data_IF_261603984623
#
_entry.id   IF_261603984623
#
_cell.length_a   1.000
_cell.length_b   1.000
_cell.length_c   1.000
_cell.angle_alpha   90.00
_cell.angle_beta   90.00
_cell.angle_gamma   90.00
#
_symmetry.space_group_name_H-M   'P 1'
#
loop_
_entity.id
_entity.type
_entity.pdbx_description
1 polymer ?
#
# COMPACT_ATOMS: atom_id res chain seq x y z
N UNK A 1 27.90 -0.95 -14.54
CA UNK A 1 28.99 -0.78 -13.57
C UNK A 1 28.54 -0.60 -12.17
N UNK A 2 29.59 -0.64 -11.05
CA UNK A 2 28.66 -0.44 -9.76
C UNK A 2 28.63 1.16 -9.53
N UNK A 3 28.93 1.80 -10.04
CA UNK A 3 28.70 3.18 -9.32
C UNK A 3 27.31 3.14 -10.26
N UNK A 4 26.51 2.65 -10.97
CA UNK A 4 25.36 3.41 -12.06
C UNK A 4 24.20 2.41 -10.67
N UNK A 5 24.51 0.72 -10.17
CA UNK A 5 24.01 0.25 -8.97
C UNK A 5 23.85 1.32 -7.97
N UNK A 6 24.49 1.52 -7.14
CA UNK A 6 24.96 2.57 -6.29
C UNK A 6 23.35 4.16 -6.67
N UNK A 7 23.80 4.85 -7.40
CA UNK A 7 23.31 5.92 -8.00
C UNK A 7 21.42 5.31 -8.24
N UNK A 8 21.32 3.94 -8.60
CA UNK A 8 20.22 3.30 -9.63
C UNK A 8 19.16 2.94 -7.84
N UNK A 9 19.83 2.60 -6.61
CA UNK A 9 19.20 2.20 -5.55
C UNK A 9 19.01 3.26 -4.97
N UNK A 10 20.06 4.10 -4.59
CA UNK A 10 19.51 6.12 -4.20
C UNK A 10 18.59 6.83 -4.54
N UNK A 11 18.15 6.25 -5.98
CA UNK A 11 17.16 7.35 -6.41
C UNK A 11 15.71 6.77 -6.10
N UNK A 12 15.77 5.39 -5.98
CA UNK A 12 14.58 4.88 -5.62
C UNK A 12 14.72 4.22 -4.29
N UNK A 13 15.25 4.43 -3.23
CA UNK A 13 14.75 4.72 -1.86
C UNK A 13 13.73 5.20 -0.81
N UNK A 14 13.68 6.63 -1.71
CA UNK A 14 13.06 7.59 -0.65
C UNK A 14 11.22 7.03 -1.40
N UNK A 15 11.13 6.67 -2.54
CA UNK A 15 10.02 6.08 -3.36
C UNK A 15 9.48 4.31 -2.72
N UNK A 16 10.78 3.89 -2.46
CA UNK A 16 10.45 2.43 -1.79
C UNK A 16 10.05 2.27 -0.42
N UNK A 17 10.44 3.47 0.56
CA UNK A 17 9.87 3.86 1.54
C UNK A 17 9.40 4.96 2.18
N UNK A 18 8.59 5.78 0.66
CA UNK A 18 7.38 6.67 1.04
C UNK A 18 6.06 6.20 2.21
N UNK A 19 5.76 5.11 1.93
CA UNK A 19 5.37 4.33 3.09
C UNK A 19 5.27 4.98 4.61
N UNK A 20 6.48 4.54 4.79
CA UNK A 20 7.24 5.10 6.17
C UNK A 20 7.11 6.40 5.88
N UNK A 21 7.95 7.20 5.22
CA UNK A 21 7.73 8.37 5.52
C UNK A 21 6.38 9.20 5.57
N UNK A 22 5.39 8.91 5.08
CA UNK A 22 4.10 9.12 5.04
C UNK A 22 3.35 8.62 6.61
N UNK A 23 3.71 7.45 6.94
CA UNK A 23 3.62 7.15 8.49
C UNK A 23 3.78 8.15 9.65
N UNK A 24 5.37 8.81 9.41
CA UNK A 24 5.59 9.98 10.33
C UNK A 24 4.68 10.54 9.98
N UNK A 25 4.26 11.36 9.12
CA UNK A 25 3.76 12.38 8.95
C UNK A 25 1.92 12.18 9.43
N UNK A 26 1.36 11.06 8.78
CA UNK A 26 -0.10 10.65 9.37
C UNK A 26 -0.12 10.21 10.61
N UNK A 27 1.03 9.93 11.37
CA UNK A 27 1.15 9.58 12.63
C UNK A 27 0.85 11.27 13.52
N UNK A 28 1.48 12.21 13.30
CA UNK A 28 1.44 13.30 13.66
C UNK A 28 0.26 14.01 13.88
N UNK A 29 -0.78 14.04 12.38
CA UNK A 29 -1.99 14.54 12.10
C UNK A 29 -2.51 13.84 12.68
N UNK A 30 -2.59 12.66 13.04
CA UNK A 30 -3.78 11.33 14.20
C UNK A 30 -3.38 11.35 15.75
N UNK A 31 -2.48 11.95 16.02
CA UNK A 31 -2.13 11.96 17.39
C UNK A 31 -1.88 10.79 17.64
N UNK A 32 -1.24 9.94 17.59
CA UNK A 32 -0.85 8.59 17.55
C UNK A 32 1.21 8.73 17.38
N UNK A 33 1.64 7.71 18.03
CA UNK A 33 3.24 7.55 18.78
C UNK A 33 3.39 7.07 17.47
N UNK A 34 4.51 7.95 16.68
CA UNK A 34 5.35 8.11 15.54
C UNK A 34 6.17 6.93 15.64
N UNK A 35 6.88 6.50 16.37
CA UNK A 35 7.13 4.88 16.65
C UNK A 35 6.76 3.91 15.89
N UNK A 36 5.27 3.98 16.28
CA UNK A 36 4.34 2.53 16.57
C UNK A 36 4.42 2.31 14.83
N UNK A 37 3.63 4.11 14.40
CA UNK A 37 3.28 4.48 13.13
C UNK A 37 4.47 3.55 11.94
N UNK A 38 5.59 3.86 12.62
CA UNK A 38 6.77 3.73 11.51
C UNK A 38 7.24 2.09 11.60
N UNK A 39 6.91 1.42 12.10
CA UNK A 39 6.99 0.03 12.85
C UNK A 39 5.84 -0.47 11.98
N UNK A 40 4.58 -0.43 12.17
CA UNK A 40 3.85 -1.09 11.03
C UNK A 40 4.14 -0.75 9.77
N UNK A 41 4.39 0.63 9.16
CA UNK A 41 4.46 0.80 7.64
C UNK A 41 6.47 -0.02 7.69
N UNK A 42 6.93 -0.24 8.35
CA UNK A 42 8.56 -1.08 8.20
C UNK A 42 7.86 -2.24 7.78
N UNK A 43 6.71 -3.00 8.58
CA UNK A 43 5.93 -4.36 8.38
C UNK A 43 5.50 -4.54 6.89
N UNK A 44 5.20 -3.39 6.43
CA UNK A 44 4.46 -3.52 5.05
C UNK A 44 5.60 -3.28 3.89
N UNK A 45 6.31 -3.02 4.41
CA UNK A 45 8.11 -2.67 3.56
C UNK A 45 8.63 -3.64 3.50
N UNK A 46 8.87 -4.84 4.75
CA UNK A 46 10.08 -5.64 5.35
C UNK A 46 9.74 -6.43 4.26
N UNK A 47 11.70 -6.98 3.54
CA UNK A 47 12.49 -7.73 2.57
C UNK A 47 11.35 -9.09 2.66
N UNK A 48 11.15 -9.54 4.12
CA UNK A 48 10.57 -11.08 4.32
C UNK A 48 8.62 -10.91 3.52
N UNK A 49 8.19 -9.73 4.04
CA UNK A 49 6.54 -9.32 3.55
C UNK A 49 7.14 -9.34 1.72
N UNK A 50 8.11 -8.52 1.29
CA UNK A 50 7.69 -8.47 0.01
C UNK A 50 8.56 -9.85 -0.70
N UNK A 51 9.48 -10.64 -0.18
CA UNK A 51 9.33 -11.77 -0.88
C UNK A 51 8.58 -12.97 -0.95
N UNK A 52 7.29 -12.87 0.22
CA UNK A 52 6.16 -13.22 -0.02
C UNK A 52 5.13 -13.32 -1.36
N UNK A 53 5.58 -11.94 -1.46
CA UNK A 53 4.52 -10.93 -2.14
C UNK A 53 4.94 -11.42 -3.91
N UNK A 54 6.44 -11.27 -3.94
CA UNK A 54 7.34 -11.88 -4.93
C UNK A 54 6.67 -13.93 -5.41
N UNK A 55 6.94 -14.36 -4.18
CA UNK A 55 6.54 -15.63 -4.47
C UNK A 55 5.53 -15.80 -5.11
N UNK A 56 3.80 -15.55 -4.66
CA UNK A 56 2.79 -15.44 -5.44
C UNK A 56 1.93 -16.73 -4.00
N UNK A 57 2.82 -17.46 -3.68
CA UNK A 57 1.98 -18.58 -2.91
C UNK A 57 0.96 -17.71 -2.11
N UNK A 58 -0.61 -19.16 -2.02
CA UNK A 58 -1.27 -18.34 -0.80
C UNK A 58 -0.90 -18.36 0.43
N UNK A 59 -0.96 -17.72 0.84
CA UNK A 59 -0.36 -17.36 2.36
C UNK A 59 -2.02 -17.03 3.68
N UNK A 60 -2.12 -17.90 4.59
CA UNK A 60 -3.51 -17.57 5.19
C UNK A 60 -2.47 -17.17 6.57
N UNK A 61 -3.48 -16.19 7.11
CA UNK A 61 -3.14 -15.54 8.43
C UNK A 61 -4.71 -16.05 8.99
N UNK A 62 -4.55 -16.97 10.40
CA UNK A 62 -5.54 -17.51 10.99
C UNK A 62 -6.97 -17.94 10.17
N UNK A 63 -6.35 -18.89 9.05
CA UNK A 63 -7.14 -19.87 8.03
C UNK A 63 -8.01 -18.73 7.46
N UNK A 64 -7.53 -17.21 7.49
CA UNK A 64 -8.09 -16.27 6.04
C UNK A 64 -7.13 -16.00 5.34
N UNK A 65 -7.55 -16.48 3.82
CA UNK A 65 -6.37 -16.16 2.82
C UNK A 65 -6.29 -14.71 2.99
N UNK A 66 -4.93 -14.11 3.15
CA UNK A 66 -3.96 -12.74 3.10
C UNK A 66 -3.82 -12.61 1.55
N UNK A 67 -4.50 -11.33 1.15
CA UNK A 67 -4.15 -11.17 -0.69
C UNK A 67 -2.45 -10.33 -0.22
N UNK A 68 -2.07 -10.94 -0.72
CA UNK A 68 -0.73 -10.08 -0.98
C UNK A 68 -0.33 -9.00 -2.17
N UNK A 69 -0.03 -7.61 -1.88
CA UNK A 69 0.09 -6.51 -2.71
C UNK A 69 1.44 -5.96 -2.41
N UNK A 70 2.08 -5.51 -3.06
CA UNK A 70 2.95 -4.36 -2.89
C UNK A 70 2.72 -3.49 -2.49
N UNK A 71 3.01 -2.83 -1.36
CA UNK A 71 3.10 -1.74 -0.34
C UNK A 71 3.63 -0.33 -0.64
N UNK A 72 4.98 -1.02 -1.22
CA UNK A 72 5.70 -0.53 -1.83
C UNK A 72 5.54 1.10 -3.06
N UNK A 73 5.64 2.22 -2.49
CA UNK A 73 5.44 3.69 -3.01
C UNK A 73 4.32 3.92 -3.26
N UNK A 74 3.03 3.28 -2.29
CA UNK A 74 1.90 3.21 -1.80
C UNK A 74 1.60 4.63 -0.68
N UNK A 75 0.28 5.51 -0.98
CA UNK A 75 0.27 6.34 0.00
C UNK A 75 -1.22 6.42 0.87
N UNK A 76 -2.15 5.82 0.22
CA UNK A 76 -3.58 5.94 0.57
C UNK A 76 -3.36 4.39 1.78
N UNK A 77 -3.13 3.34 1.31
CA UNK A 77 -3.03 2.37 2.19
C UNK A 77 -2.42 2.68 3.80
N UNK A 78 -1.36 3.25 3.63
CA UNK A 78 -0.50 3.19 4.94
C UNK A 78 -1.41 4.81 5.79
N UNK A 79 -1.64 5.68 5.49
CA UNK A 79 -2.38 6.55 5.75
C UNK A 79 -3.81 6.03 6.67
N UNK A 80 -4.73 4.94 5.58
CA UNK A 80 -6.08 4.55 6.28
C UNK A 80 -5.48 3.78 7.21
N UNK A 81 -4.23 2.85 7.40
CA UNK A 81 -3.70 2.13 8.29
C UNK A 81 -3.51 2.40 9.89
N UNK A 82 -2.68 3.98 9.88
CA UNK A 82 -2.52 4.64 10.50
C UNK A 82 -3.65 5.78 11.15
N UNK A 83 -4.45 5.98 10.79
CA UNK A 83 -5.56 6.64 11.22
C UNK A 83 -6.40 5.61 11.53
N UNK A 84 -6.78 4.37 11.61
CA UNK A 84 -7.20 3.24 12.17
C UNK A 84 -6.48 2.62 13.28
N UNK A 85 -4.80 2.81 13.03
CA UNK A 85 -4.48 2.37 14.52
C UNK A 85 -4.05 3.47 15.47
N UNK A 86 -4.72 4.47 15.22
CA UNK A 86 -4.56 6.10 16.24
C UNK A 86 -5.83 5.84 16.76
N UNK A 87 -6.62 4.96 16.62
CA UNK A 87 -7.87 4.55 17.33
C UNK A 87 -7.83 3.52 18.29
N UNK A 88 -6.62 2.24 17.87
CA UNK A 88 -6.81 1.42 18.75
C UNK A 88 -5.76 1.26 19.25
N UNK A 89 -4.85 1.99 19.76
CA UNK A 89 -3.65 2.71 20.14
C UNK A 89 -4.24 3.48 21.27
N UNK A 90 -5.10 4.87 21.29
CA UNK A 90 -6.01 5.18 22.15
C UNK A 90 -6.80 4.35 23.31
N UNK A 91 -7.33 3.26 22.33
CA UNK A 91 -8.44 2.68 23.15
C UNK A 91 -7.62 1.58 24.21
N UNK A 92 -5.96 0.82 23.62
CA UNK A 92 -4.93 0.67 24.96
C UNK A 92 -4.62 1.61 25.58
N UNK A 93 -4.31 2.54 25.43
CA UNK A 93 -3.64 3.78 25.23
C UNK A 93 -4.57 4.31 27.28
N UNK A 94 -5.91 3.88 26.92
CA UNK A 94 -7.42 4.58 27.98
C UNK A 94 -7.34 3.31 28.75
N UNK A 95 -7.07 1.80 28.27
CA UNK A 95 -7.32 0.70 29.67
C UNK A 95 -6.19 -0.10 30.03
N UNK A 96 -5.02 0.43 29.68
CA UNK A 96 -3.96 -0.52 30.12
C UNK A 96 -3.62 0.66 31.33
N UNK A 97 -2.99 0.24 32.70
CA UNK A 97 -2.08 0.75 33.81
C UNK A 97 -0.47 1.44 32.98
N UNK A 98 -0.34 2.69 33.72
CA UNK A 98 0.40 3.72 33.17
C UNK A 98 1.71 2.46 33.00
N UNK A 99 2.05 2.03 34.45
CA UNK A 99 3.36 1.36 34.35
C UNK A 99 3.45 0.41 33.16
N UNK A 100 2.76 -0.73 32.67
CA UNK A 100 2.71 -0.99 31.04
C UNK A 100 2.17 -0.58 29.67
N UNK A 101 1.70 0.66 30.00
CA UNK A 101 1.48 1.29 28.67
C UNK A 101 2.22 1.78 27.65
N UNK A 102 3.43 2.16 27.92
CA UNK A 102 4.38 2.48 27.14
C UNK A 102 4.79 1.10 26.30
N UNK A 103 5.08 0.57 26.89
CA UNK A 103 5.29 -1.29 26.49
C UNK A 103 4.47 -2.11 25.82
N UNK A 104 3.28 -2.16 25.88
CA UNK A 104 2.15 -3.30 25.64
C UNK A 104 1.35 -2.31 24.66
N UNK A 105 1.12 -1.22 24.88
CA UNK A 105 -0.23 -0.14 24.05
C UNK A 105 0.93 -0.21 22.27
N UNK A 106 1.90 -0.04 22.28
CA UNK A 106 2.40 -0.28 20.88
C UNK A 106 2.49 -0.83 20.37
N UNK A 107 2.91 -2.78 21.17
CA UNK A 107 3.26 -4.24 21.10
C UNK A 107 1.50 -4.54 20.66
N UNK A 108 1.00 -4.45 21.32
CA UNK A 108 -0.88 -4.56 20.65
C UNK A 108 -0.86 -4.30 19.53
N UNK A 109 -1.16 -2.65 19.85
CA UNK A 109 -1.21 -1.79 18.05
C UNK A 109 -0.61 -2.17 16.48
N UNK A 110 0.72 -2.64 17.40
CA UNK A 110 1.26 -3.27 15.89
C UNK A 110 0.97 -4.67 15.77
N UNK A 111 0.92 -5.50 16.88
CA UNK A 111 0.52 -6.98 16.60
C UNK A 111 -0.90 -7.32 16.07
N UNK A 112 -2.11 -5.97 16.70
CA UNK A 112 -3.12 -6.30 15.80
C UNK A 112 -3.56 -5.71 14.52
N UNK A 113 -3.13 -4.52 14.07
CA UNK A 113 -2.78 -3.36 12.92
C UNK A 113 -2.12 -4.16 11.77
N UNK A 114 -1.24 -4.51 11.91
CA UNK A 114 -0.40 -5.38 11.02
C UNK A 114 -1.06 -6.56 10.15
N UNK A 115 -1.66 -7.65 10.56
CA UNK A 115 -2.70 -8.56 10.01
C UNK A 115 -3.91 -7.84 9.64
N UNK A 116 -4.59 -6.85 10.09
CA UNK A 116 -5.52 -6.16 9.72
C UNK A 116 -5.26 -5.20 8.78
N UNK A 117 -4.20 -4.39 8.13
CA UNK A 117 -4.22 -3.94 7.30
C UNK A 117 -4.13 -4.97 6.06
N UNK A 118 -3.15 -6.10 6.11
CA UNK A 118 -3.42 -7.19 5.41
C UNK A 118 -4.35 -7.61 4.82
N UNK A 119 -5.68 -8.12 5.77
CA UNK A 119 -6.73 -8.11 5.43
C UNK A 119 -7.90 -7.51 5.09
N UNK A 120 -7.73 -6.49 5.13
CA UNK A 120 -8.99 -5.53 5.22
C UNK A 120 -7.99 -4.64 3.99
N UNK A 121 -6.86 -3.38 4.36
CA UNK A 121 -6.40 -2.23 3.59
C UNK A 121 -6.46 -2.95 1.89
N UNK A 122 -5.52 -4.72 2.12
CA UNK A 122 -5.55 -5.26 0.53
C UNK A 122 -6.52 -5.49 -0.28
N UNK A 123 -7.40 -5.81 0.41
CA UNK A 123 -8.61 -6.21 -0.16
C UNK A 123 -9.42 -4.73 -0.99
N UNK A 124 -9.87 -4.31 0.08
CA UNK A 124 -10.00 -2.47 -0.73
C UNK A 124 -9.22 -1.97 -1.34
N UNK A 125 -8.11 -2.08 -1.42
CA UNK A 125 -6.88 -1.31 -2.68
C UNK A 125 -7.12 -2.51 -3.67
N UNK A 126 -7.20 -3.40 -3.91
CA UNK A 126 -7.47 -4.08 -4.87
C UNK A 126 -8.96 -4.28 -5.24
N UNK A 127 -9.83 -4.08 -4.63
CA UNK A 127 -11.55 -3.58 -5.10
C UNK A 127 -11.33 -2.53 -5.90
N UNK A 128 -10.76 -1.12 -5.46
CA UNK A 128 -10.72 0.09 -5.97
C UNK A 128 -9.69 -0.22 -7.36
N UNK A 129 -8.74 -0.52 -7.64
CA UNK A 129 -7.85 -0.92 -8.07
C UNK A 129 -8.53 -1.99 -9.63
N UNK A 130 -9.11 -2.59 -9.31
CA UNK A 130 -9.84 -3.58 -10.20
C UNK A 130 -11.33 -2.61 -10.85
N UNK A 131 -11.90 -1.71 -10.14
CA UNK A 131 -12.92 -0.90 -10.68
C UNK A 131 -12.95 -0.16 -11.26
N UNK A 132 -11.42 0.62 -11.11
CA UNK A 132 -10.73 1.67 -11.87
C UNK A 132 -10.29 0.93 -13.39
N UNK A 133 -9.44 0.05 -13.24
CA UNK A 133 -9.33 -0.83 -14.39
C UNK A 133 -10.74 -1.60 -15.25
N UNK A 134 -11.68 -1.59 -14.77
CA UNK A 134 -13.02 -2.23 -15.09
C UNK A 134 -13.70 -0.55 -15.87
N UNK A 135 -13.58 0.47 -15.29
CA UNK A 135 -14.18 1.70 -15.97
C UNK A 135 -13.65 2.26 -16.78
N UNK A 136 -11.73 1.35 -17.02
CA UNK A 136 -11.05 2.20 -18.21
C UNK A 136 -11.36 1.07 -19.10
N UNK A 137 -11.25 -0.28 -19.09
CA UNK A 137 -11.86 -0.99 -20.21
C UNK A 137 -12.98 -0.70 -20.60
N UNK A 138 -13.88 -0.20 -20.27
CA UNK A 138 -15.23 0.08 -20.63
C UNK A 138 -15.06 1.55 -21.25
N UNK A 139 -14.56 2.00 -20.90
CA UNK A 139 -14.18 3.02 -21.73
C UNK A 139 -13.29 3.33 -22.91
N UNK A 140 -12.24 2.34 -22.81
CA UNK A 140 -11.67 1.95 -23.84
C UNK A 140 -12.49 1.00 -25.31
N UNK A 141 -13.39 0.51 -24.68
CA UNK A 141 -14.40 -0.37 -25.57
C UNK A 141 -15.04 0.48 -26.40
N UNK A 142 -15.46 2.36 -25.61
CA UNK A 142 -16.43 3.01 -26.57
C UNK A 142 -15.29 3.97 -27.53
N UNK A 143 -14.30 4.22 -26.84
CA UNK A 143 -13.26 4.61 -27.46
C UNK A 143 -11.87 4.76 -27.54
N UNK A 144 -11.12 3.95 -27.84
CA UNK A 144 -9.05 4.68 -27.51
C UNK A 144 -9.03 5.81 -26.84
N UNK A 145 -9.32 6.47 -27.73
CA UNK A 145 -9.07 8.35 -27.70
C UNK A 145 -9.75 8.96 -26.47
N UNK A 146 -11.07 8.64 -26.19
CA UNK A 146 -11.97 8.74 -25.07
C UNK A 146 -10.64 8.69 -23.73
N UNK A 147 -10.71 7.10 -23.77
CA UNK A 147 -10.25 6.22 -22.82
C UNK A 147 -8.61 6.95 -22.67
N UNK A 148 -8.25 7.50 -23.30
CA UNK A 148 -6.34 8.14 -23.52
C UNK A 148 -6.89 9.16 -22.74
N UNK A 149 -7.75 9.73 -23.14
CA UNK A 149 -7.81 11.50 -22.66
C UNK A 149 -8.57 11.31 -21.29
N UNK A 150 -9.39 10.30 -20.80
CA UNK A 150 -9.56 10.77 -19.44
C UNK A 150 -8.77 10.08 -18.25
N UNK A 151 -7.85 8.98 -19.18
CA UNK A 151 -6.48 8.24 -17.84
C UNK A 151 -5.44 9.55 -18.11
N UNK A 152 -5.36 10.06 -19.02
CA UNK A 152 -3.74 11.29 -19.09
C UNK A 152 -4.34 12.56 -18.21
N UNK A 153 -5.43 12.58 -18.21
CA UNK A 153 -6.17 13.61 -17.83
C UNK A 153 -6.39 13.47 -16.06
N UNK A 154 -6.71 12.21 -15.61
CA UNK A 154 -6.95 11.22 -14.37
C UNK A 154 -5.20 10.66 -13.53
N UNK A 155 -4.22 10.46 -14.59
CA UNK A 155 -3.29 9.99 -14.20
C UNK A 155 -2.60 10.80 -12.82
N UNK A 156 -2.22 12.12 -12.89
CA UNK A 156 -1.53 12.97 -11.80
C UNK A 156 -2.80 12.37 -10.32
N UNK A 157 -4.39 12.43 -10.54
CA UNK A 157 -4.88 11.88 -9.52
C UNK A 157 -4.63 10.60 -9.19
N UNK A 158 -4.65 9.94 -9.88
CA UNK A 158 -4.42 8.18 -10.01
C UNK A 158 -2.74 8.05 -8.93
N UNK A 159 -1.87 8.73 -8.96
CA UNK A 159 -0.48 8.85 -8.76
C UNK A 159 -0.63 8.75 -7.41
N UNK A 160 -1.20 10.42 -6.72
CA UNK A 160 -1.14 10.96 -5.87
C UNK A 160 -2.24 9.89 -4.88
N UNK A 161 -2.94 9.70 -5.26
CA UNK A 161 -3.92 8.06 -4.70
C UNK A 161 -3.10 6.94 -4.71
N UNK A 162 -1.50 6.59 -4.92
CA UNK A 162 -1.05 5.83 -5.36
C UNK A 162 -1.62 4.35 -5.79
N UNK A 163 -2.84 4.47 -6.58
CA UNK A 163 -3.69 3.46 -7.37
C UNK A 163 -3.39 3.13 -8.74
N UNK A 164 -2.08 3.67 -9.25
CA UNK A 164 -1.63 4.02 -10.41
C UNK A 164 -0.79 2.15 -10.74
N UNK A 165 -0.67 1.70 -9.63
CA UNK A 165 -0.21 0.72 -9.50
C UNK A 165 -1.02 -0.75 -9.54
N UNK A 166 -2.17 -0.34 -9.05
CA UNK A 166 -3.58 -1.50 -9.40
C UNK A 166 -3.50 -1.27 -11.00
N UNK A 167 -3.18 -0.39 -11.84
CA UNK A 167 -3.37 -0.40 -13.16
C UNK A 167 -1.82 -1.59 -13.24
N UNK A 168 -0.94 -1.61 -13.18
CA UNK A 168 0.23 -2.40 -13.49
C UNK A 168 -0.29 -3.98 -14.00
N UNK A 169 -0.90 -4.66 -13.09
CA UNK A 169 -1.01 -5.67 -13.93
C UNK A 169 -2.01 -5.81 -15.18
N UNK A 170 -2.98 -4.77 -15.17
CA UNK A 170 -3.91 -4.62 -16.29
C UNK A 170 -2.64 -4.57 -17.60
N UNK A 171 -1.41 -3.67 -17.68
CA UNK A 171 -0.44 -3.23 -18.32
C UNK A 171 0.11 -4.62 -18.82
N UNK A 172 0.70 -5.29 -17.76
CA UNK A 172 1.70 -6.60 -17.82
C UNK A 172 0.51 -7.60 -18.66
N UNK A 173 -0.90 -7.79 -18.18
CA UNK A 173 -1.62 -8.30 -18.97
C UNK A 173 -2.08 -8.22 -20.67
N UNK A 174 -1.80 -6.71 -20.88
CA UNK A 174 -2.22 -6.36 -22.23
C UNK A 174 -0.91 -6.58 -23.11
N UNK A 175 0.18 -6.36 -22.53
CA UNK A 175 1.74 -7.26 -23.04
C UNK A 175 1.66 -8.41 -23.36
N UNK A 176 0.95 -9.34 -22.32
CA UNK A 176 1.00 -11.20 -22.54
C UNK A 176 0.01 -11.31 -23.12
N UNK A 177 -1.03 -10.63 -23.87
CA UNK A 177 -2.44 -11.31 -24.18
C UNK A 177 -2.31 -10.17 -26.10
N UNK A 178 -1.67 -9.11 -26.27
CA UNK A 178 -1.93 -8.09 -27.17
C UNK A 178 -0.51 -7.61 -27.72
N UNK A 179 0.57 -8.03 -27.08
CA UNK A 179 1.97 -7.37 -27.46
C UNK A 179 2.25 -5.87 -27.70
N UNK A 180 1.12 -5.48 -26.93
CA UNK A 180 1.46 -3.84 -26.89
C UNK A 180 0.52 -3.25 -25.63
N UNK A 181 0.37 -2.41 -24.96
CA UNK A 181 -0.14 -1.83 -23.88
C UNK A 181 -1.06 -0.73 -24.54
N UNK A 182 -2.33 -0.69 -23.60
CA UNK A 182 -3.07 -0.03 -24.41
C UNK A 182 -3.36 1.40 -23.56
N UNK A 183 -2.62 1.28 -22.52
CA UNK A 183 -2.47 2.45 -21.14
C UNK A 183 -1.18 3.19 -21.73
N UNK A 184 -0.83 3.14 -22.20
CA UNK A 184 1.24 3.82 -22.63
C UNK A 184 1.22 4.11 -24.08
#
# INVERSE_FOLDING_TARGET
GGTYQILNFISWTAFTFLPVLIAVTAAKKFGMNVYTAVVIACALVCPDYISMVNAGDPVYFLGIRVQLLSYTSSVIPIILTVWAASYVQKFFDKHLPIVVRNLFSPMFTITLMVPLTLLVVGPVGNAVGGAIGGAYNFLYGLSPIIAGIVVGGLWEVLVIFGVHWGITPVTVGNYAALGYDTFT
#
